data_IF_672463176039
#
_entry.id   IF_672463176039
#
_cell.length_a   1.000
_cell.length_b   1.000
_cell.length_c   1.000
_cell.angle_alpha   90.00
_cell.angle_beta   90.00
_cell.angle_gamma   90.00
#
_symmetry.space_group_name_H-M   'P 1'
#
loop_
_entity.id
_entity.type
_entity.pdbx_description
1 polymer ?
#
# COMPACT_ATOMS: atom_id res chain seq x y z
N UNK A 1 -5.00 8.03 -19.42
CA UNK A 1 -5.35 8.91 -18.59
C UNK A 1 -5.43 8.18 -17.27
N UNK A 2 -4.51 9.39 -16.31
CA UNK A 2 -4.10 8.44 -15.03
C UNK A 2 -5.41 8.55 -14.15
N UNK A 3 -6.37 7.74 -13.23
CA UNK A 3 -7.01 8.03 -11.83
C UNK A 3 -7.09 8.32 -10.87
N UNK A 4 -6.92 9.05 -10.30
CA UNK A 4 -6.48 9.69 -8.83
C UNK A 4 -7.95 9.66 -7.65
N UNK A 5 -7.70 9.06 -6.57
CA UNK A 5 -8.25 8.48 -5.49
C UNK A 5 -7.61 8.57 -4.19
N UNK A 6 -8.54 9.81 -3.22
CA UNK A 6 -7.72 9.77 -2.08
C UNK A 6 -8.85 9.08 -0.89
N UNK A 7 -8.40 9.06 0.21
CA UNK A 7 -9.06 8.88 1.75
C UNK A 7 -10.20 9.89 1.81
N UNK A 8 -10.24 10.94 2.37
CA UNK A 8 -10.51 12.04 2.83
C UNK A 8 -10.37 13.66 2.15
N UNK A 9 -10.83 14.16 1.97
CA UNK A 9 -10.70 15.54 1.62
C UNK A 9 -11.56 17.03 2.89
N UNK A 10 -10.63 17.19 3.08
CA UNK A 10 -11.16 18.71 4.08
C UNK A 10 -12.05 19.77 3.09
N UNK A 11 -13.27 20.34 3.68
CA UNK A 11 -13.70 21.58 3.21
C UNK A 11 -13.52 22.88 4.03
N UNK A 12 -12.71 23.96 4.23
CA UNK A 12 -12.57 24.87 5.38
C UNK A 12 -14.28 25.25 5.69
N UNK A 13 -15.34 25.53 4.74
CA UNK A 13 -16.51 26.23 5.36
C UNK A 13 -17.95 25.45 5.46
N UNK A 14 -17.35 23.89 5.82
CA UNK A 14 -18.13 23.10 6.31
C UNK A 14 -17.43 21.83 7.15
N UNK A 15 -18.10 21.53 8.45
CA UNK A 15 -17.63 20.94 9.52
C UNK A 15 -16.99 19.31 9.29
N UNK A 16 -17.23 19.16 7.84
CA UNK A 16 -16.90 17.20 7.62
C UNK A 16 -16.97 17.87 6.12
N UNK A 17 -15.49 17.65 5.26
CA UNK A 17 -15.39 17.50 3.86
C UNK A 17 -15.80 16.51 3.38
N UNK A 18 -15.34 15.97 2.20
CA UNK A 18 -15.51 14.49 1.27
C UNK A 18 -14.72 12.92 2.10
N UNK A 19 -15.68 12.71 2.91
CA UNK A 19 -14.49 11.43 3.70
C UNK A 19 -15.52 10.22 2.86
N UNK A 20 -15.42 9.91 1.33
CA UNK A 20 -15.85 9.23 0.80
C UNK A 20 -15.28 9.19 -0.82
N UNK A 21 -14.09 9.42 -0.44
CA UNK A 21 -12.84 9.13 -1.79
C UNK A 21 -13.44 10.01 -2.54
N UNK A 22 -12.69 11.33 -2.73
CA UNK A 22 -12.65 11.98 -3.80
C UNK A 22 -11.73 12.02 -4.54
N UNK A 23 -12.09 11.86 -6.25
CA UNK A 23 -11.16 11.73 -6.91
C UNK A 23 -10.78 12.55 -8.39
N UNK A 24 -9.94 12.24 -9.26
CA UNK A 24 -9.74 13.31 -10.37
C UNK A 24 -9.02 12.75 -11.63
N UNK A 25 -8.98 13.07 -12.70
CA UNK A 25 -8.12 12.62 -14.07
C UNK A 25 -7.45 13.69 -13.74
N UNK A 26 -5.55 13.06 -14.27
CA UNK A 26 -5.24 13.99 -15.18
C UNK A 26 -4.18 12.76 -16.39
N UNK A 27 -3.74 13.88 -16.93
CA UNK A 27 -2.82 13.17 -18.51
C UNK A 27 -1.47 13.08 -17.53
N UNK A 28 -0.90 11.86 -18.76
CA UNK A 28 0.30 11.98 -18.31
C UNK A 28 1.77 13.20 -18.87
N UNK A 29 3.08 13.37 -18.20
CA UNK A 29 3.84 14.91 -18.99
C UNK A 29 3.80 14.35 -20.47
N UNK A 30 4.06 12.87 -20.86
CA UNK A 30 4.10 12.76 -22.75
C UNK A 30 2.89 12.36 -23.16
N UNK A 31 1.63 13.37 -22.62
CA UNK A 31 0.55 13.28 -23.18
C UNK A 31 -0.06 14.73 -22.63
N UNK A 32 0.49 15.56 -22.84
CA UNK A 32 0.26 16.79 -22.39
C UNK A 32 -0.36 17.35 -21.13
N UNK A 33 0.21 16.60 -20.34
CA UNK A 33 -0.26 16.71 -18.20
C UNK A 33 1.57 17.30 -18.45
N UNK A 34 1.61 18.11 -16.80
CA UNK A 34 2.53 18.99 -16.65
C UNK A 34 3.51 18.00 -16.31
N UNK A 35 4.72 19.00 -16.15
CA UNK A 35 6.06 17.76 -15.78
C UNK A 35 5.94 18.17 -14.44
N UNK A 36 5.88 16.70 -13.96
CA UNK A 36 5.70 16.55 -12.54
C UNK A 36 6.69 17.35 -11.63
N UNK A 37 7.54 17.90 -11.32
CA UNK A 37 8.48 19.18 -10.70
C UNK A 37 7.66 20.38 -10.76
N UNK A 38 6.59 20.77 -11.45
CA UNK A 38 5.65 21.68 -11.88
C UNK A 38 4.19 21.39 -11.12
N UNK A 39 4.14 19.82 -10.94
CA UNK A 39 3.10 19.51 -9.91
C UNK A 39 1.96 18.92 -11.29
N UNK A 40 0.94 18.30 -10.65
CA UNK A 40 -0.14 17.66 -11.12
C UNK A 40 -1.32 18.43 -11.83
N UNK A 41 -1.86 18.59 -12.64
CA UNK A 41 -3.04 19.60 -13.27
C UNK A 41 -4.39 18.26 -13.23
N UNK A 42 -4.59 18.12 -11.98
CA UNK A 42 -5.85 17.44 -11.95
C UNK A 42 -7.02 18.01 -11.95
N UNK A 43 -7.67 17.73 -12.54
CA UNK A 43 -9.34 17.39 -13.34
C UNK A 43 -10.49 16.69 -12.35
N UNK A 44 -10.88 17.31 -11.19
CA UNK A 44 -11.45 16.22 -10.18
C UNK A 44 -12.91 16.24 -10.30
N UNK A 45 -13.39 14.98 -9.87
CA UNK A 45 -15.01 14.70 -10.35
C UNK A 45 -15.47 15.91 -9.34
N UNK A 46 -16.36 16.83 -9.80
CA UNK A 46 -17.30 17.74 -8.69
C UNK A 46 -18.50 17.76 -8.56
N UNK A 47 -19.13 17.78 -7.69
CA UNK A 47 -20.38 17.93 -6.95
C UNK A 47 -21.29 19.27 -7.70
N UNK A 48 -22.58 19.35 -7.86
CA UNK A 48 -23.14 21.00 -8.21
C UNK A 48 -22.60 22.09 -7.51
N UNK A 49 -21.83 22.06 -6.30
CA UNK A 49 -21.47 23.08 -5.92
C UNK A 49 -19.76 23.32 -6.57
N UNK A 50 -19.44 23.08 -6.76
CA UNK A 50 -18.12 22.86 -7.32
C UNK A 50 -16.70 22.29 -6.77
N UNK A 51 -17.58 21.82 -6.06
CA UNK A 51 -16.31 20.75 -4.88
C UNK A 51 -16.59 19.02 -4.81
N UNK A 52 -15.28 18.30 -5.08
CA UNK A 52 -14.77 18.09 -5.01
C UNK A 52 -15.92 16.39 -4.83
N UNK A 53 -16.83 15.61 -5.83
CA UNK A 53 -17.67 14.82 -5.21
C UNK A 53 -17.24 14.08 -4.57
N UNK A 54 -18.50 13.19 -3.55
CA UNK A 54 -17.94 11.46 -3.60
C UNK A 54 -18.34 10.91 -4.64
N UNK A 55 -17.23 9.74 -4.41
CA UNK A 55 -16.68 8.99 -5.71
C UNK A 55 -17.06 7.60 -5.43
N UNK A 56 -16.93 7.16 -4.06
CA UNK A 56 -17.34 6.08 -3.15
C UNK A 56 -18.26 6.18 -2.08
N UNK A 57 -20.04 6.07 -2.25
CA UNK A 57 -20.81 6.48 -1.21
C UNK A 57 -21.28 4.98 -0.90
N UNK A 58 -20.68 4.18 -0.51
CA UNK A 58 -21.18 2.77 -0.36
C UNK A 58 -22.72 3.03 1.29
N UNK A 59 -23.41 2.52 1.13
CA UNK A 59 -24.82 2.71 1.97
C UNK A 59 -24.36 2.10 3.57
N UNK A 60 -25.36 2.65 4.52
CA UNK A 60 -24.79 2.50 5.88
C UNK A 60 -24.25 3.50 6.49
N UNK A 61 -23.88 3.62 7.62
CA UNK A 61 -23.20 4.65 8.56
C UNK A 61 -21.86 4.96 8.45
N UNK A 62 -21.61 6.48 8.37
CA UNK A 62 -19.62 6.67 8.38
C UNK A 62 -19.48 7.02 7.58
N UNK A 63 -18.14 7.07 7.16
CA UNK A 63 -17.61 7.15 6.15
C UNK A 63 -17.29 6.01 5.32
N UNK A 64 -16.93 5.86 3.80
CA UNK A 64 -16.74 4.51 2.89
C UNK A 64 -14.99 5.09 2.43
N UNK A 65 -14.03 4.45 2.74
CA UNK A 65 -12.63 4.33 2.42
C UNK A 65 -12.69 3.38 1.43
N UNK A 66 -10.97 3.60 0.47
CA UNK A 66 -11.14 2.56 -0.72
C UNK A 66 -9.57 1.79 -0.27
N UNK A 67 -9.38 1.36 -0.77
CA UNK A 67 -7.74 0.46 -0.48
C UNK A 67 -7.41 -0.89 -1.93
N UNK A 68 -5.96 -0.80 -1.99
CA UNK A 68 -6.05 -2.11 -3.29
C UNK A 68 -6.94 -1.27 -4.67
N UNK A 69 -6.66 -0.64 -4.89
CA UNK A 69 -6.90 0.11 -6.24
C UNK A 69 -6.10 -0.86 -7.30
N UNK A 70 -6.84 -1.28 -8.25
CA UNK A 70 -6.09 -1.85 -9.13
C UNK A 70 -7.02 -1.89 -10.32
N UNK A 71 -6.32 -1.52 -11.37
CA UNK A 71 -6.86 -1.70 -13.35
C UNK A 71 -6.38 -3.27 -13.32
N UNK A 72 -7.58 -4.08 -13.61
CA UNK A 72 -7.61 -5.36 -14.78
C UNK A 72 -8.16 -5.32 -15.86
N UNK A 73 -8.03 -6.31 -16.70
CA UNK A 73 -8.63 -6.54 -18.31
C UNK A 73 -9.65 -7.78 -17.70
N UNK A 74 -10.87 -7.34 -18.69
CA UNK A 74 -12.00 -8.47 -18.57
C UNK A 74 -11.62 -9.32 -19.63
N UNK A 75 -12.64 -10.39 -19.98
CA UNK A 75 -12.17 -11.24 -20.89
C UNK A 75 -12.59 -10.94 -22.50
N UNK A 76 -13.08 -9.61 -22.41
CA UNK A 76 -13.06 -8.83 -23.56
C UNK A 76 -12.02 -7.83 -24.03
N UNK A 77 -10.83 -7.83 -23.31
CA UNK A 77 -9.88 -7.19 -22.97
C UNK A 77 -10.04 -5.48 -22.43
N UNK A 78 -11.19 -5.63 -22.09
CA UNK A 78 -11.39 -4.18 -21.39
C UNK A 78 -10.64 -3.66 -19.99
N UNK A 79 -10.31 -2.91 -20.24
CA UNK A 79 -9.43 -2.32 -18.63
C UNK A 79 -10.52 -2.05 -18.00
N UNK A 80 -10.63 -2.25 -16.75
CA UNK A 80 -11.61 -2.13 -15.68
C UNK A 80 -11.08 -1.59 -14.16
N UNK A 81 -11.32 -1.03 -13.43
CA UNK A 81 -11.19 -0.40 -12.38
C UNK A 81 -11.78 -0.71 -11.13
N UNK A 82 -10.90 -1.82 -10.16
CA UNK A 82 -11.27 -2.34 -9.13
C UNK A 82 -10.49 -1.71 -7.58
N UNK A 83 -11.16 -1.82 -6.39
CA UNK A 83 -10.97 -1.27 -5.15
C UNK A 83 -11.70 -2.19 -4.11
N UNK A 84 -10.87 -2.46 -3.17
CA UNK A 84 -11.72 -2.94 -1.68
C UNK A 84 -12.23 -1.62 -0.99
N UNK A 85 -13.57 -1.36 -0.93
CA UNK A 85 -14.03 -0.37 -0.14
C UNK A 85 -13.71 -0.95 1.46
N UNK A 86 -14.10 -0.13 2.45
CA UNK A 86 -14.79 -0.84 4.02
C UNK A 86 -15.69 0.96 4.57
N UNK A 87 -16.43 0.52 5.44
CA UNK A 87 -17.13 1.21 6.33
C UNK A 87 -16.74 0.83 7.63
N UNK A 88 -17.01 2.82 7.80
CA UNK A 88 -16.26 2.78 9.39
C UNK A 88 -17.18 3.65 10.00
N UNK A 89 -16.78 3.00 11.59
CA UNK A 89 -17.85 3.80 12.79
C UNK A 89 -16.80 4.29 13.43
N UNK A 90 -17.57 4.71 14.61
CA UNK A 90 -16.63 4.81 15.77
C UNK A 90 -15.17 5.55 15.56
N UNK A 91 -14.41 5.33 15.96
CA UNK A 91 -13.03 5.90 16.33
C UNK A 91 -12.27 4.96 15.06
N UNK A 92 -12.56 5.38 14.15
CA UNK A 92 -11.59 4.33 12.82
C UNK A 92 -12.03 2.60 12.78
N UNK A 93 -13.07 2.20 13.20
CA UNK A 93 -13.59 0.63 13.00
C UNK A 93 -14.18 0.57 11.87
N UNK A 94 -13.62 -0.57 11.25
CA UNK A 94 -14.25 -1.60 10.12
C UNK A 94 -15.21 -2.06 10.33
N UNK A 95 -16.60 -1.88 9.69
CA UNK A 95 -18.02 -3.23 10.10
C UNK A 95 -18.10 -3.93 8.98
N UNK A 96 -17.81 -3.24 8.11
CA UNK A 96 -18.00 -3.96 6.70
C UNK A 96 -16.79 -3.69 5.27
N UNK A 97 -17.09 -4.63 4.93
CA UNK A 97 -15.35 -4.58 3.40
C UNK A 97 -15.97 -5.46 2.53
N UNK A 98 -15.81 -4.73 1.20
CA UNK A 98 -16.14 -5.70 -0.08
C UNK A 98 -15.33 -5.19 -1.70
N UNK A 99 -16.14 -5.36 -2.33
CA UNK A 99 -15.33 -4.83 -3.71
C UNK A 99 -16.40 -4.00 -4.17
N UNK A 100 -15.62 -3.26 -4.72
CA UNK A 100 -16.25 -1.63 -5.68
C UNK A 100 -15.45 -2.28 -7.13
N UNK A 101 -16.52 -1.33 -8.12
CA UNK A 101 -16.01 -0.99 -9.58
C UNK A 101 -16.26 -0.24 -10.03
N UNK A 102 -15.40 0.83 -10.58
CA UNK A 102 -15.97 2.29 -10.95
C UNK A 102 -16.39 2.35 -12.47
N UNK A 103 -17.43 3.21 -12.40
CA UNK A 103 -18.25 2.98 -13.67
C UNK A 103 -17.86 4.21 -13.92
N UNK A 104 -17.49 4.41 -15.07
CA UNK A 104 -16.82 5.55 -16.44
C UNK A 104 -17.73 6.46 -16.47
N UNK A 105 -18.97 6.35 -16.93
CA UNK A 105 -20.10 7.30 -16.80
C UNK A 105 -20.27 8.08 -15.88
N UNK A 106 -20.83 7.40 -14.39
CA UNK A 106 -20.96 8.27 -13.14
C UNK A 106 -19.75 8.80 -12.40
N UNK A 107 -18.81 8.39 -13.39
CA UNK A 107 -17.82 8.65 -12.56
C UNK A 107 -18.00 8.97 -10.94
N UNK A 108 -18.14 7.50 -10.59
CA UNK A 108 -18.23 7.26 -9.02
C UNK A 108 -17.67 5.41 -9.08
N UNK A 109 -17.47 4.89 -8.12
CA UNK A 109 -17.64 3.05 -7.37
C UNK A 109 -19.19 2.77 -7.42
N UNK A 110 -19.67 1.36 -7.92
CA UNK A 110 -20.56 1.13 -7.23
C UNK A 110 -20.04 -0.71 -6.64
N UNK A 111 -20.90 -0.70 -5.75
CA UNK A 111 -20.88 -1.96 -4.90
C UNK A 111 -21.09 -3.35 -5.72
N UNK A 112 -19.56 -4.01 -5.98
CA UNK A 112 -19.96 -5.03 -6.71
C UNK A 112 -20.19 -6.42 -5.86
N UNK A 113 -20.05 -7.05 -4.13
CA UNK A 113 -20.01 -7.45 -3.77
C UNK A 113 -19.55 -6.96 -1.86
N UNK A 114 -20.03 -7.90 -1.20
CA UNK A 114 -19.38 -7.80 0.41
C UNK A 114 -18.78 -8.44 0.67
N UNK A 115 -17.20 -8.75 1.22
CA UNK A 115 -16.84 -9.51 1.61
C UNK A 115 -16.86 -10.36 3.35
N UNK A 116 -16.73 -11.50 3.21
CA UNK A 116 -16.79 -12.28 4.13
C UNK A 116 -15.92 -11.67 5.18
N UNK A 117 -16.44 -10.71 6.67
CA UNK A 117 -15.69 -10.15 7.29
C UNK A 117 -14.42 -10.66 8.22
N UNK A 118 -14.46 -11.86 7.97
CA UNK A 118 -13.56 -13.11 9.10
C UNK A 118 -12.18 -13.56 8.15
N UNK A 119 -12.61 -13.30 6.77
CA UNK A 119 -11.73 -13.77 6.03
C UNK A 119 -10.10 -13.86 5.95
N UNK A 120 -9.47 -15.17 5.72
CA UNK A 120 -7.99 -13.88 6.30
C UNK A 120 -7.39 -13.65 5.47
N UNK A 121 -7.80 -13.37 4.33
CA UNK A 121 -7.04 -12.84 2.76
C UNK A 121 -7.76 -12.21 2.13
N UNK A 122 -7.75 -10.76 1.87
CA UNK A 122 -8.52 -10.01 0.98
C UNK A 122 -7.46 -8.58 0.76
N UNK A 123 -7.41 -7.99 -0.46
CA UNK A 123 -7.16 -6.76 -0.80
C UNK A 123 -6.46 -5.81 0.02
N UNK A 124 -5.16 -5.78 0.25
CA UNK A 124 -4.50 -4.61 0.85
C UNK A 124 -3.22 -4.09 0.60
N UNK A 125 -3.56 -2.32 1.38
CA UNK A 125 -2.54 -1.44 0.87
C UNK A 125 -2.33 -1.22 -0.81
N UNK A 126 -1.22 -1.04 -1.23
CA UNK A 126 -0.73 -0.61 -2.28
C UNK A 126 -0.50 -1.94 -3.51
N UNK A 127 -1.50 -2.21 -4.67
CA UNK A 127 -1.36 -3.42 -5.07
C UNK A 127 -0.20 -3.11 -6.24
N UNK A 128 0.72 -4.14 -6.68
CA UNK A 128 1.42 -4.24 -7.77
C UNK A 128 0.96 -5.79 -8.97
N UNK A 129 0.70 -5.31 -9.76
CA UNK A 129 1.20 -6.18 -10.82
C UNK A 129 2.51 -7.45 -10.69
N UNK A 130 2.54 -8.52 -10.81
CA UNK A 130 3.66 -9.54 -11.27
C UNK A 130 3.80 -11.14 -11.53
N UNK A 131 4.61 -11.31 -12.62
CA UNK A 131 4.33 -12.40 -13.32
C UNK A 131 5.25 -13.45 -12.76
N UNK A 132 4.38 -14.84 -12.54
CA UNK A 132 4.93 -15.50 -11.98
C UNK A 132 4.81 -16.81 -12.70
N UNK A 133 5.88 -17.10 -12.73
CA UNK A 133 5.54 -18.83 -13.84
C UNK A 133 4.79 -18.56 -15.16
N UNK A 134 5.25 -17.77 -15.75
CA UNK A 134 4.11 -17.44 -16.66
C UNK A 134 2.51 -16.99 -16.77
N UNK A 135 2.15 -16.45 -15.41
CA UNK A 135 0.97 -16.34 -14.75
C UNK A 135 1.07 -15.05 -14.08
N UNK A 136 -0.21 -14.24 -14.91
CA UNK A 136 0.11 -12.92 -14.27
C UNK A 136 -0.85 -12.62 -13.15
N UNK A 137 -0.38 -11.84 -11.94
CA UNK A 137 -1.11 -12.22 -10.74
C UNK A 137 -0.76 -10.86 -9.75
N UNK A 138 -2.00 -10.31 -8.93
CA UNK A 138 -1.92 -8.72 -8.52
C UNK A 138 -1.49 -9.21 -7.08
N UNK A 139 -0.33 -8.70 -6.44
CA UNK A 139 0.46 -8.62 -5.04
C UNK A 139 -0.65 -7.49 -4.48
N UNK A 140 -0.35 -8.09 -2.98
CA UNK A 140 -1.57 -7.47 -1.73
C UNK A 140 0.04 -7.15 -0.41
N UNK A 141 -0.35 -6.21 0.30
CA UNK A 141 0.26 -6.59 1.43
C UNK A 141 0.44 -5.06 1.90
N UNK A 142 0.36 -5.35 3.44
CA UNK A 142 0.70 -3.75 4.22
C UNK A 142 2.30 -3.60 4.31
N UNK A 143 2.98 -4.23 4.94
CA UNK A 143 4.73 -4.40 4.72
C UNK A 143 5.37 -4.29 4.20
N UNK A 144 4.99 -5.75 3.29
CA UNK A 144 5.58 -6.39 2.48
C UNK A 144 4.17 -7.06 1.46
N UNK A 145 4.36 -7.05 -0.05
CA UNK A 145 3.14 -7.55 -0.60
C UNK A 145 3.42 -8.98 -1.02
N UNK A 146 2.88 -9.81 0.11
CA UNK A 146 2.95 -11.42 0.28
C UNK A 146 1.46 -11.59 0.23
N UNK A 147 0.46 -11.09 -0.36
CA UNK A 147 -0.97 -12.02 -0.60
C UNK A 147 -0.90 -12.08 -2.15
N UNK A 148 -1.09 -12.71 -3.42
CA UNK A 148 -1.34 -12.47 -4.25
C UNK A 148 -2.89 -12.94 -4.62
N UNK A 149 -3.35 -12.91 -5.60
CA UNK A 149 -4.40 -13.55 -6.49
C UNK A 149 -4.03 -13.27 -8.18
N UNK A 150 -4.57 -14.03 -8.73
CA UNK A 150 -4.88 -13.87 -10.20
C UNK A 150 -5.29 -12.32 -10.67
N UNK A 151 -4.61 -11.93 -11.93
CA UNK A 151 -5.33 -10.71 -12.05
C UNK A 151 -6.23 -11.03 -13.56
N UNK A 152 -7.50 -11.36 -12.84
CA UNK A 152 -8.88 -11.47 -13.37
C UNK A 152 -9.86 -10.81 -12.30
N UNK A 153 -10.51 -10.07 -13.20
CA UNK A 153 -11.88 -9.27 -12.49
C UNK A 153 -13.16 -10.30 -11.71
N UNK A 154 -13.36 -11.85 -11.78
CA UNK A 154 -13.47 -12.81 -10.99
C UNK A 154 -12.93 -13.35 -10.28
N UNK A 155 -11.25 -13.92 -10.12
CA UNK A 155 -10.85 -13.97 -8.91
C UNK A 155 -10.20 -13.17 -8.00
N UNK A 156 -10.00 -11.74 -8.52
CA UNK A 156 -10.06 -10.89 -7.32
C UNK A 156 -11.45 -10.27 -6.36
N UNK A 157 -12.50 -10.95 -7.49
CA UNK A 157 -13.80 -11.08 -6.50
C UNK A 157 -13.81 -12.27 -5.60
N UNK A 158 -13.61 -13.06 -5.40
CA UNK A 158 -12.97 -15.18 -4.56
C UNK A 158 -11.68 -14.58 -4.08
N UNK A 159 -12.75 -14.16 -2.56
CA UNK A 159 -11.60 -14.41 -1.96
C UNK A 159 -10.86 -15.69 -1.42
N UNK A 160 -11.51 -17.13 -1.81
CA UNK A 160 -10.85 -18.72 -2.29
C UNK A 160 -9.75 -18.42 -3.12
N UNK A 161 -9.41 -17.76 -3.95
CA UNK A 161 -8.15 -17.58 -5.21
C UNK A 161 -6.65 -17.24 -4.53
N UNK A 162 -7.12 -16.13 -3.48
CA UNK A 162 -5.92 -15.48 -2.52
C UNK A 162 -4.83 -16.58 -2.10
N UNK A 163 -4.06 -15.89 -2.12
CA UNK A 163 -2.93 -17.12 -1.37
C UNK A 163 -2.03 -16.33 -0.67
N UNK A 164 -1.18 -16.43 0.35
CA UNK A 164 -0.15 -15.79 0.92
C UNK A 164 1.05 -16.49 0.72
N UNK A 165 2.64 -15.67 0.37
CA UNK A 165 3.49 -16.43 0.53
C UNK A 165 4.35 -16.56 1.78
N UNK A 166 3.98 -17.60 2.90
CA UNK A 166 3.92 -17.99 4.21
C UNK A 166 4.47 -19.04 4.50
N UNK A 167 5.72 -19.53 5.20
CA UNK A 167 5.80 -20.80 6.03
C UNK A 167 5.42 -21.46 7.21
N UNK A 168 3.72 -20.74 7.61
CA UNK A 168 2.79 -21.69 8.40
C UNK A 168 1.74 -22.58 7.76
N UNK A 169 1.97 -23.95 8.10
CA UNK A 169 0.96 -25.01 7.90
C UNK A 169 -0.68 -24.55 7.94
N UNK A 170 -1.35 -24.75 6.21
CA UNK A 170 -2.39 -24.44 6.51
C UNK A 170 -3.09 -25.04 7.48
N UNK A 171 -4.19 -24.91 7.97
CA UNK A 171 -5.29 -25.77 9.24
C UNK A 171 -6.08 -25.42 9.72
N UNK A 172 -6.81 -25.45 10.66
CA UNK A 172 -7.65 -24.73 11.15
C UNK A 172 -7.78 -24.20 12.60
N UNK A 173 -6.97 -24.41 12.97
CA UNK A 173 -6.60 -24.18 14.61
C UNK A 173 -6.59 -22.50 14.42
N UNK A 174 -7.22 -21.01 14.51
CA UNK A 174 -6.58 -19.96 14.29
C UNK A 174 -6.33 -19.25 15.83
N UNK A 175 -5.45 -20.11 16.15
CA UNK A 175 -4.42 -19.34 17.30
C UNK A 175 -3.55 -19.85 17.79
N UNK A 176 -2.63 -21.15 17.32
CA UNK A 176 -2.02 -21.96 17.50
C UNK A 176 -1.56 -22.29 15.60
N UNK A 177 -1.10 -21.38 15.13
CA UNK A 177 -0.48 -21.78 13.59
C UNK A 177 0.76 -22.30 13.87
N UNK A 178 0.99 -23.38 13.12
CA UNK A 178 2.41 -24.47 13.21
C UNK A 178 3.15 -23.89 12.10
N UNK A 179 4.80 -23.74 12.25
CA UNK A 179 6.10 -23.41 11.29
C UNK A 179 5.58 -25.09 10.29
N UNK A 180 6.00 -24.49 9.26
CA UNK A 180 6.54 -26.07 8.23
C UNK A 180 7.92 -25.96 7.68
N UNK A 181 8.70 -26.61 7.91
CA UNK A 181 9.65 -26.99 8.06
C UNK A 181 10.35 -28.10 7.28
N UNK A 182 11.26 -27.90 6.26
CA UNK A 182 12.10 -29.02 5.41
C UNK A 182 12.93 -30.11 6.53
N UNK A 183 13.60 -30.81 5.81
CA UNK A 183 13.90 -32.13 6.79
C UNK A 183 14.94 -31.89 6.97
N UNK A 184 15.87 -30.43 6.54
CA UNK A 184 17.02 -29.91 6.89
C UNK A 184 16.80 -28.77 8.25
N UNK A 185 15.23 -28.63 8.67
CA UNK A 185 14.55 -28.28 9.43
C UNK A 185 14.85 -26.55 9.38
N UNK A 186 15.08 -26.21 8.12
CA UNK A 186 14.49 -24.54 7.66
C UNK A 186 13.14 -24.66 7.07
N UNK A 187 13.03 -23.46 7.48
CA UNK A 187 11.66 -22.39 7.34
C UNK A 187 11.19 -22.87 5.81
N UNK A 188 9.73 -23.76 4.84
CA UNK A 188 9.50 -23.92 4.03
C UNK A 188 8.19 -22.92 3.75
N UNK A 189 8.74 -21.90 3.09
CA UNK A 189 8.05 -21.05 2.68
C UNK A 189 6.80 -20.95 0.93
N UNK A 190 5.99 -21.35 0.72
CA UNK A 190 5.10 -21.23 -0.12
C UNK A 190 4.25 -20.64 -0.70
N UNK A 191 3.57 -20.42 -1.33
CA UNK A 191 1.96 -19.82 -1.92
C UNK A 191 1.13 -20.72 -0.73
N UNK A 192 0.43 -20.12 0.05
CA UNK A 192 -1.09 -21.20 0.63
C UNK A 192 -2.06 -20.45 0.80
N UNK A 193 -2.78 -21.30 0.89
CA UNK A 193 -4.37 -20.86 1.34
C UNK A 193 -4.79 -21.28 2.65
N UNK A 194 -5.63 -20.60 2.93
CA UNK A 194 -6.21 -20.83 4.49
C UNK A 194 -5.34 -20.03 5.65
N UNK A 195 -4.44 -19.31 5.60
CA UNK A 195 -3.45 -19.17 6.64
C UNK A 195 -3.35 -17.51 6.17
N UNK A 196 -3.41 -16.86 7.71
CA UNK A 196 -2.51 -15.32 7.73
C UNK A 196 -1.53 -15.30 6.92
N UNK A 197 -1.16 -13.76 6.14
CA UNK A 197 0.14 -13.09 5.82
C UNK A 197 0.55 -13.18 7.11
N UNK A 198 1.84 -12.88 7.19
CA UNK A 198 3.25 -12.58 8.15
C UNK A 198 3.01 -11.63 8.43
N UNK A 199 2.99 -11.06 9.76
CA UNK A 199 3.07 -9.79 10.23
C UNK A 199 4.26 -9.88 11.53
N UNK A 200 4.58 -8.48 11.47
CA UNK A 200 5.42 -8.60 13.04
C UNK A 200 5.21 -9.34 13.85
N UNK A 201 4.03 -8.74 14.55
CA UNK A 201 3.03 -9.64 15.81
C UNK A 201 2.88 -10.55 15.75
N UNK A 202 2.64 -11.49 14.38
CA UNK A 202 2.42 -12.62 14.58
C UNK A 202 3.80 -13.41 14.21
N UNK A 203 4.74 -13.15 13.83
CA UNK A 203 6.28 -13.66 14.21
C UNK A 203 6.61 -13.60 15.50
N UNK A 204 5.93 -12.59 16.45
CA UNK A 204 6.62 -12.36 17.51
C UNK A 204 6.11 -13.19 18.61
N UNK A 205 5.03 -13.47 18.24
CA UNK A 205 4.02 -14.71 18.68
C UNK A 205 4.84 -16.30 18.54
N UNK A 206 4.89 -16.49 17.15
CA UNK A 206 5.73 -17.61 17.33
C UNK A 206 7.43 -17.87 17.51
N UNK A 207 8.25 -16.72 17.90
CA UNK A 207 9.18 -16.81 18.86
C UNK A 207 8.69 -17.04 20.25
N UNK A 208 7.84 -16.49 20.69
CA UNK A 208 7.28 -16.27 22.06
C UNK A 208 6.92 -18.24 22.11
N UNK A 209 6.27 -18.75 21.44
CA UNK A 209 6.33 -19.90 21.20
C UNK A 209 7.18 -20.70 21.08
N UNK A 210 8.15 -20.44 20.95
CA UNK A 210 9.68 -21.00 20.15
C UNK A 210 9.33 -22.13 19.35
N UNK A 211 8.32 -21.42 18.15
CA UNK A 211 8.65 -22.26 16.96
C UNK A 211 9.60 -21.59 15.86
N UNK A 212 9.83 -20.69 16.12
CA UNK A 212 10.79 -19.62 15.01
C UNK A 212 12.18 -19.14 16.02
N UNK A 213 12.90 -18.80 15.40
CA UNK A 213 14.26 -18.18 15.94
C UNK A 213 14.10 -16.43 15.53
N UNK A 214 14.51 -15.75 16.46
CA UNK A 214 14.52 -14.31 15.84
C UNK A 214 14.93 -13.93 14.63
N UNK A 215 15.93 -14.48 14.39
CA UNK A 215 16.90 -14.43 12.73
C UNK A 215 16.16 -15.18 11.69
N UNK A 216 15.29 -15.88 11.98
CA UNK A 216 14.43 -17.10 11.34
C UNK A 216 13.10 -16.10 10.91
N UNK A 217 12.74 -15.04 11.28
CA UNK A 217 11.91 -13.80 10.84
C UNK A 217 11.77 -13.63 9.84
N UNK A 218 10.49 -13.41 9.04
CA UNK A 218 10.80 -12.30 7.18
C UNK A 218 10.89 -11.40 7.82
N UNK A 219 10.22 -10.39 8.38
CA UNK A 219 10.73 -8.76 8.89
C UNK A 219 12.22 -8.18 9.08
N UNK A 220 13.28 -8.58 8.53
CA UNK A 220 14.49 -8.41 9.29
C UNK A 220 15.28 -6.84 8.54
N UNK A 221 14.32 -5.99 7.95
CA UNK A 221 14.57 -4.54 7.59
C UNK A 221 15.61 -3.84 8.48
N UNK A 222 16.40 -3.72 8.41
CA UNK A 222 17.64 -3.00 9.55
C UNK A 222 17.95 -1.32 8.82
N UNK A 223 17.77 -0.49 9.61
CA UNK A 223 18.69 0.53 9.35
C UNK A 223 20.41 0.09 9.25
N UNK A 224 20.47 1.45 7.72
CA UNK A 224 22.14 1.13 7.39
C UNK A 224 22.92 2.04 8.38
N UNK A 225 22.54 2.95 9.20
CA UNK A 225 23.59 3.40 10.46
C UNK A 225 23.57 3.02 11.27
N UNK A 226 22.16 2.71 11.86
CA UNK A 226 22.20 2.07 13.38
C UNK A 226 22.25 0.33 13.68
N UNK A 227 21.89 -0.26 12.58
CA UNK A 227 22.05 -1.63 12.54
C UNK A 227 20.51 -1.96 12.84
N UNK A 228 19.74 -0.89 13.68
CA UNK A 228 18.85 -1.49 14.31
C UNK A 228 17.48 -2.17 13.33
N UNK A 229 16.47 -3.14 13.75
CA UNK A 229 15.78 -3.49 13.09
C UNK A 229 14.94 -2.55 12.98
N UNK A 230 14.24 -2.22 12.01
CA UNK A 230 13.07 -1.46 11.48
C UNK A 230 11.36 -2.32 11.09
N UNK A 231 10.54 -1.79 12.07
CA UNK A 231 9.06 -2.35 11.62
C UNK A 231 8.29 -1.02 10.30
N UNK A 232 8.40 -2.41 9.49
CA UNK A 232 7.12 -1.08 8.07
C UNK A 232 5.60 -1.43 8.57
N UNK A 233 4.96 -0.42 8.87
CA UNK A 233 3.73 -0.52 8.71
C UNK A 233 2.48 -0.60 7.67
N UNK A 234 3.48 -0.10 6.79
CA UNK A 234 2.89 -0.32 5.05
C UNK A 234 4.01 0.19 4.28
N UNK A 235 3.88 0.40 3.49
CA UNK A 235 4.50 0.36 2.02
C UNK A 235 3.93 0.29 0.59
N UNK A 236 4.92 1.05 -0.28
CA UNK A 236 4.38 0.49 -1.61
C UNK A 236 5.72 0.22 -2.43
N UNK A 237 5.33 -1.06 -2.56
CA UNK A 237 6.59 -1.47 -4.03
C UNK A 237 6.37 -1.54 -5.51
N UNK A 238 7.77 -1.26 -5.80
CA UNK A 238 8.11 -1.07 -7.13
C UNK A 238 9.16 -1.56 -7.95
N UNK A 239 8.93 -1.96 -9.09
CA UNK A 239 10.35 -2.32 -9.86
C UNK A 239 10.93 -1.00 -10.23
N UNK A 240 12.31 -1.08 -10.06
CA UNK A 240 12.72 0.03 -10.53
C UNK A 240 13.91 -0.10 -11.76
N UNK A 241 14.21 0.33 -13.08
CA UNK A 241 14.98 0.19 -14.29
C UNK A 241 16.66 0.39 -14.00
N UNK A 242 16.61 1.67 -13.63
CA UNK A 242 18.10 2.25 -12.83
C UNK A 242 18.46 1.41 -11.70
N UNK A 243 18.33 0.97 -10.95
CA UNK A 243 18.51 -0.29 -10.06
C UNK A 243 18.85 -1.79 -10.57
N UNK A 244 17.71 -2.39 -11.38
CA UNK A 244 17.52 -3.43 -11.88
C UNK A 244 17.11 -4.31 -10.79
N UNK A 245 16.14 -3.52 -9.68
CA UNK A 245 15.26 -4.11 -8.58
C UNK A 245 14.44 -3.64 -7.88
N UNK A 246 13.63 -4.67 -7.39
CA UNK A 246 12.38 -3.65 -6.48
C UNK A 246 12.59 -2.93 -4.90
N UNK A 247 11.90 -2.51 -5.05
CA UNK A 247 12.19 -0.97 -4.48
C UNK A 247 11.21 -0.93 -3.19
N UNK A 248 11.27 -0.51 -2.16
CA UNK A 248 10.27 -0.34 -1.30
C UNK A 248 10.12 1.09 -1.01
N UNK A 249 9.50 1.87 -0.58
CA UNK A 249 9.12 3.10 0.22
C UNK A 249 7.75 2.49 1.55
N UNK A 250 9.09 2.48 2.46
CA UNK A 250 8.11 1.98 3.76
C UNK A 250 7.92 2.80 4.63
N UNK A 251 6.83 3.11 5.21
CA UNK A 251 6.28 3.52 6.75
C UNK A 251 7.10 3.53 7.88
N UNK A 252 7.32 3.65 8.76
CA UNK A 252 7.83 3.16 10.30
C UNK A 252 6.64 3.64 10.80
N UNK A 253 6.20 3.02 11.95
CA UNK A 253 5.65 3.93 12.84
C UNK A 253 6.50 4.08 14.10
N UNK A 254 6.27 5.45 15.48
CA UNK A 254 6.72 4.74 16.76
C UNK A 254 8.43 5.07 16.24
N UNK A 255 9.02 5.82 15.45
CA UNK A 255 10.48 6.19 15.12
C UNK A 255 10.71 7.34 15.90
N UNK A 256 11.73 8.38 15.43
CA UNK A 256 11.43 9.66 15.85
C UNK A 256 10.44 10.85 15.87
N UNK A 257 9.20 10.24 15.00
CA UNK A 257 7.45 10.51 15.35
C UNK A 257 7.03 9.43 14.79
N UNK A 258 5.02 9.58 15.46
CA UNK A 258 4.93 8.95 15.84
C UNK A 258 4.27 7.99 14.46
N UNK A 259 4.22 8.82 13.47
CA UNK A 259 3.39 8.28 12.18
C UNK A 259 3.94 8.88 11.29
N UNK A 260 5.43 9.19 10.58
CA UNK A 260 6.26 10.00 9.43
C UNK A 260 7.63 9.03 9.21
N UNK A 261 7.97 8.17 9.61
CA UNK A 261 9.68 7.92 9.35
C UNK A 261 9.23 7.46 7.53
N UNK A 262 9.93 7.64 6.88
CA UNK A 262 9.80 6.75 5.54
C UNK A 262 11.43 6.20 5.37
N UNK A 263 11.29 4.95 4.89
CA UNK A 263 12.47 4.15 4.58
C UNK A 263 12.53 3.77 2.78
N UNK A 264 13.49 4.23 2.35
CA UNK A 264 13.70 3.05 1.19
C UNK A 264 14.41 2.03 1.08
N UNK A 265 14.31 0.47 0.92
CA UNK A 265 15.02 -0.41 0.46
C UNK A 265 14.98 -0.99 -1.04
N UNK A 266 15.98 -2.03 -1.22
CA UNK A 266 16.19 -2.58 -1.93
C UNK A 266 15.79 -3.98 -2.00
N UNK A 267 15.03 -4.53 -3.30
CA UNK A 267 15.60 -6.07 -2.85
C UNK A 267 15.24 -6.92 -4.58
N UNK A 268 16.14 -8.43 -4.98
CA UNK A 268 16.11 -9.05 -5.88
C UNK A 268 14.66 -9.58 -6.55
N UNK A 269 13.58 -9.43 -5.25
CA UNK A 269 12.40 -10.13 -5.37
C UNK A 269 11.55 -9.48 -4.62
N UNK A 270 10.15 -8.87 -5.59
CA UNK A 270 9.23 -8.08 -4.48
C UNK A 270 8.78 -8.94 -3.29
N UNK A 271 8.90 -9.73 -3.20
CA UNK A 271 8.71 -10.75 -1.66
C UNK A 271 10.28 -10.34 -0.93
N UNK A 272 11.19 -9.63 -1.30
CA UNK A 272 12.35 -9.38 -0.53
C UNK A 272 13.48 -10.68 -0.99
N UNK A 273 14.17 -11.04 0.39
CA UNK A 273 14.35 -10.45 1.41
C UNK A 273 14.58 -8.80 1.55
N UNK A 274 13.79 -8.07 2.14
CA UNK A 274 13.89 -6.77 2.56
C UNK A 274 14.93 -6.30 3.70
N UNK A 275 16.17 -6.30 3.63
CA UNK A 275 17.47 -6.75 4.34
C UNK A 275 17.85 -5.29 5.23
N UNK A 276 18.04 -4.28 4.57
CA UNK A 276 18.72 -2.81 4.56
C UNK A 276 17.70 -1.59 3.96
N UNK A 277 17.46 -0.59 4.73
CA UNK A 277 16.54 0.02 5.26
C UNK A 277 17.41 1.53 5.17
N UNK A 278 17.22 3.04 4.47
CA UNK A 278 17.76 4.02 4.61
C UNK A 278 16.63 4.74 4.76
N UNK A 279 17.04 5.70 5.64
CA UNK A 279 15.73 6.72 6.16
C UNK A 279 15.88 7.91 4.93
N UNK A 280 14.76 8.01 4.45
CA UNK A 280 14.63 9.48 3.56
C UNK A 280 13.74 10.50 3.87
N UNK A 281 12.67 10.52 4.71
CA UNK A 281 11.69 11.79 5.13
C UNK A 281 11.38 11.12 6.65
N UNK A 282 11.92 12.07 6.93
CA UNK A 282 10.84 12.51 8.78
C UNK A 282 10.35 13.41 8.76
N UNK A 283 9.76 13.34 9.46
CA UNK A 283 8.40 14.99 9.88
C UNK A 283 8.87 15.23 11.37
N UNK A 284 9.13 16.21 12.10
CA UNK A 284 9.49 16.24 13.71
C UNK A 284 7.64 16.08 14.17
N UNK A 285 6.98 17.21 13.70
CA UNK A 285 5.76 16.73 14.41
C UNK A 285 4.64 17.01 13.57
N UNK A 286 4.43 16.17 12.51
CA UNK A 286 3.81 15.86 11.59
C UNK A 286 3.39 14.67 10.90
N UNK A 287 2.59 14.20 10.71
CA UNK A 287 2.48 12.71 10.30
C UNK A 287 2.09 12.71 8.84
N UNK A 288 3.26 11.85 8.32
CA UNK A 288 3.34 11.73 7.01
C UNK A 288 2.64 10.03 6.88
N UNK A 289 1.73 9.61 5.95
CA UNK A 289 1.72 8.33 6.08
C UNK A 289 1.19 7.67 4.69
N UNK A 290 0.60 6.54 4.69
CA UNK A 290 0.51 5.67 3.43
C UNK A 290 1.11 6.50 2.09
N UNK A 291 2.80 6.14 2.05
CA UNK A 291 3.29 6.41 0.73
C UNK A 291 3.36 5.53 -0.16
N UNK A 292 2.93 6.22 -1.23
CA UNK A 292 2.68 5.38 -2.84
C UNK A 292 3.47 5.98 -3.79
N UNK A 293 4.33 4.59 -4.45
CA UNK A 293 5.58 5.24 -5.19
C UNK A 293 4.75 5.38 -6.62
N UNK A 294 4.81 5.91 -7.31
CA UNK A 294 4.37 6.91 -8.61
C UNK A 294 5.44 6.11 -10.02
N UNK A 295 5.64 4.81 -10.16
CA UNK A 295 6.18 4.81 -11.10
C UNK A 295 6.29 5.69 -12.80
N UNK A 296 4.97 5.49 -12.90
CA UNK A 296 4.43 6.63 -13.94
C UNK A 296 5.17 8.13 -14.52
N UNK A 297 5.71 8.44 -13.22
CA UNK A 297 5.92 9.42 -13.27
C UNK A 297 7.79 9.48 -13.27
N UNK A 298 8.66 8.08 -13.16
CA UNK A 298 9.93 8.06 -12.83
C UNK A 298 10.21 8.68 -14.22
N UNK A 299 11.39 9.45 -13.95
CA UNK A 299 12.66 9.79 -15.30
C UNK A 299 13.80 9.71 -15.13
N UNK A 300 14.48 9.65 -16.05
CA UNK A 300 15.83 8.66 -17.01
C UNK A 300 15.99 7.23 -16.01
N UNK A 301 14.90 6.32 -17.03
CA UNK A 301 14.89 4.39 -16.17
C UNK A 301 14.35 4.72 -14.71
N UNK A 302 14.00 5.82 -14.38
CA UNK A 302 13.89 5.80 -12.56
C UNK A 302 15.06 6.21 -11.44
N UNK A 303 16.31 6.65 -12.30
CA UNK A 303 16.90 7.59 -11.40
C UNK A 303 15.98 8.61 -10.83
N UNK A 304 15.54 8.82 -10.80
CA UNK A 304 14.68 9.90 -10.19
C UNK A 304 12.73 9.09 -9.68
N UNK A 305 12.75 8.90 -8.90
CA UNK A 305 11.51 8.54 -8.29
C UNK A 305 10.87 9.25 -7.63
N UNK A 306 9.12 9.13 -7.46
CA UNK A 306 8.03 10.16 -6.84
C UNK A 306 7.43 9.11 -6.00
N UNK A 307 7.17 9.67 -4.95
CA UNK A 307 6.44 8.73 -3.80
C UNK A 307 5.60 10.63 -3.43
N UNK A 308 4.41 10.15 -3.18
CA UNK A 308 3.14 10.77 -2.30
C UNK A 308 3.03 10.22 -0.71
N UNK A 309 2.35 10.86 0.08
CA UNK A 309 2.07 10.64 1.59
C UNK A 309 0.91 11.74 1.94
N UNK A 310 0.55 11.19 3.03
CA UNK A 310 -0.86 12.24 3.67
C UNK A 310 0.03 12.84 4.67
N UNK A 311 -0.18 13.94 4.74
CA UNK A 311 0.74 14.96 5.53
C UNK A 311 0.01 15.66 6.36
N UNK A 312 -0.60 15.32 7.86
CA UNK A 312 -1.78 15.97 8.31
C UNK A 312 -1.07 16.11 10.04
N UNK A 313 -1.73 16.37 10.66
CA UNK A 313 -1.98 16.92 12.25
C UNK A 313 -2.50 15.91 12.76
N UNK A 314 -3.42 15.08 12.60
CA UNK A 314 -4.40 13.74 13.19
C UNK A 314 -3.65 13.33 14.29
N UNK A 315 -2.59 12.48 13.90
CA UNK A 315 -1.90 11.66 14.42
C UNK A 315 -0.56 12.19 15.10
N UNK A 316 -0.15 13.17 15.10
CA UNK A 316 1.04 14.08 15.61
C UNK A 316 1.07 14.58 16.68
N UNK A 317 -0.25 15.19 17.33
CA UNK A 317 -0.51 15.81 18.26
C UNK A 317 0.36 17.53 17.81
N UNK A 318 0.14 17.66 16.73
CA UNK A 318 0.84 19.04 16.23
C UNK A 318 -0.95 20.37 16.32
N UNK A 319 -0.64 21.14 17.33
CA UNK A 319 -1.39 21.84 17.65
C UNK A 319 -1.77 22.97 16.45
N UNK A 320 -0.23 22.66 15.93
CA UNK A 320 -0.38 24.13 14.87
C UNK A 320 -0.72 23.11 13.32
N UNK A 321 -1.50 23.89 12.51
CA UNK A 321 -1.27 23.12 11.14
C UNK A 321 -1.02 24.22 10.07
N UNK A 322 -0.41 22.96 9.10
CA UNK A 322 0.14 24.11 8.27
C UNK A 322 -1.11 24.79 7.51
N UNK A 323 -0.98 25.84 7.26
CA UNK A 323 -2.12 26.51 6.57
C UNK A 323 -2.21 26.07 5.10
N UNK A 324 -3.17 25.48 4.61
CA UNK A 324 -3.42 24.97 3.03
C UNK A 324 -2.73 23.82 2.78
N UNK A 325 -2.12 23.08 3.94
CA UNK A 325 -1.57 21.60 3.63
C UNK A 325 -1.68 20.63 4.50
N UNK A 326 -2.37 20.82 5.65
CA UNK A 326 -3.08 19.94 6.62
C UNK A 326 -3.41 19.15 5.92
N UNK A 327 -3.49 17.57 5.92
CA UNK A 327 -4.31 16.84 5.54
C UNK A 327 -4.63 16.87 3.64
N UNK A 328 -3.35 16.97 3.13
CA UNK A 328 -3.25 16.83 1.70
C UNK A 328 -2.25 15.95 1.56
N UNK A 329 -1.95 15.32 0.08
CA UNK A 329 -0.50 14.39 -0.05
C UNK A 329 0.57 15.87 -0.61
N UNK A 330 1.54 15.23 0.05
CA UNK A 330 2.77 15.91 -0.67
C UNK A 330 3.98 14.91 -1.25
N UNK A 331 3.99 15.53 -2.39
CA UNK A 331 5.06 14.55 -3.18
C UNK A 331 6.38 14.69 -2.90
N UNK A 332 7.31 13.51 -2.66
CA UNK A 332 8.48 13.82 -3.24
C UNK A 332 9.50 13.82 -4.05
N UNK A 333 10.97 14.04 -4.38
CA UNK A 333 11.37 13.59 -5.51
C UNK A 333 12.19 12.50 -4.65
N UNK A 334 12.76 11.34 -5.04
CA UNK A 334 13.66 10.72 -4.66
C UNK A 334 14.91 10.51 -5.76
N UNK A 335 16.13 11.05 -5.74
CA UNK A 335 17.27 10.44 -6.70
C UNK A 335 18.01 9.58 -6.38
N UNK A 336 17.71 8.83 -6.84
CA UNK A 336 18.77 7.07 -6.42
C UNK A 336 20.24 7.22 -6.45
N UNK A 337 20.74 8.12 -7.13
CA UNK A 337 22.73 8.22 -7.27
C UNK A 337 23.14 9.16 -6.40
N UNK A 338 21.65 9.71 -5.36
CA UNK A 338 22.59 10.37 -3.83
C UNK A 338 23.27 9.37 -4.04
N UNK A 339 25.07 9.84 -3.14
CA UNK A 339 25.77 8.75 -2.55
C UNK A 339 25.54 7.79 -1.42
N UNK A 340 24.32 8.56 -0.35
CA UNK A 340 23.75 7.96 0.80
C UNK A 340 22.91 6.63 0.28
N UNK A 341 22.86 6.71 -1.21
CA UNK A 341 21.14 5.44 -1.27
C UNK A 341 22.28 4.79 -2.48
N UNK A 342 23.93 4.62 -2.37
CA UNK A 342 24.44 3.61 -3.32
C UNK A 342 24.45 2.11 -3.33
N UNK A 343 24.55 1.66 -4.56
CA UNK A 343 23.46 0.10 -4.62
C UNK A 343 24.14 -0.90 -3.59
N UNK A 344 25.59 -0.58 -3.70
CA UNK A 344 26.36 -1.52 -3.11
C UNK A 344 25.73 -1.36 -1.16
N UNK A 345 25.39 -0.22 -0.87
CA UNK A 345 25.09 0.09 0.58
C UNK A 345 24.38 -1.75 0.80
N UNK A 346 23.15 -1.65 0.27
CA UNK A 346 22.43 -2.68 -0.19
C UNK A 346 22.54 -4.07 -0.42
N UNK A 347 23.82 -4.38 -0.56
CA UNK A 347 24.05 -5.68 -1.05
C UNK A 347 24.50 -6.11 0.02
N UNK A 348 24.80 -5.13 1.19
CA UNK A 348 25.65 -6.32 1.89
C UNK A 348 24.78 -7.12 3.06
#
# INVERSE_FOLDING_TARGET
>A
RVYWFWGDTNQPGYPLGNFSVPGAISDLPDRGGLPIQQGINLNYFLDQNGFAKKTCDMPGPGPTWIDGLVVLHDVQGNERLFAKYVKIKDFLTVYERGLVEFNDEQKKFEKRQVFDFNALLYPVGHPMKYEMGGHDYILFGLAAPLIRVPASPDDLADLKQYETYSYLKSGTETKNWKVDRDDAGKLRYEWRKNVPPLTSDLEKNLIEQGQIEEQEQYFQLRDLETMKRIEIQNSSVAWNEYRGKWTMIGLQKFGTSVLGEIWYSEAASPLGPWKWGRKIVTHDKYSFYNPKQHPLFAQEKGRLIYFEGTYTTLFSGNEVKTPRYDYNQIMYQLDLSDPHLAAELFEQ
#
